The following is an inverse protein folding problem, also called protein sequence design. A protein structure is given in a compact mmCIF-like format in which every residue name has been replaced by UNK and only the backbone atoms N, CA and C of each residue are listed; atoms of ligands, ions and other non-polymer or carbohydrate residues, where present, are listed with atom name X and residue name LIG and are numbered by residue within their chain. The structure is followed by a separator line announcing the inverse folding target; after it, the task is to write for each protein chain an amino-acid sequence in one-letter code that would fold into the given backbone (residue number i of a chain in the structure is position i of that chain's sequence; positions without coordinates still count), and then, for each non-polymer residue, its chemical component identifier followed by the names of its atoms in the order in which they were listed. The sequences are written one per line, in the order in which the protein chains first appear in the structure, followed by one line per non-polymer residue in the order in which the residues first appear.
data_IF_174726369644
#
_entry.id   IF_174726369644
#
_cell.length_a   1.000
_cell.length_b   1.000
_cell.length_c   1.000
_cell.angle_alpha   90.00
_cell.angle_beta   90.00
_cell.angle_gamma   90.00
#
_symmetry.space_group_name_H-M   'P 1'
#
loop_
_entity.id
_entity.type
_entity.pdbx_description
1 polymer ?
#
# COMPACT_ATOMS: atom_id res chain seq x y z
N UNK A 1 -27.63 33.46 22.54
CA UNK A 1 -27.29 33.81 23.89
C UNK A 1 -27.06 31.82 24.17
N UNK A 2 -26.43 31.12 24.63
CA UNK A 2 -26.15 30.31 25.43
C UNK A 2 -27.41 29.63 26.63
N UNK A 3 -27.77 28.68 26.73
CA UNK A 3 -28.69 28.23 27.84
C UNK A 3 -27.42 28.27 29.38
N UNK A 4 -28.51 29.24 30.37
CA UNK A 4 -27.68 29.73 31.84
C UNK A 4 -28.68 29.18 32.67
N UNK A 5 -28.11 28.70 33.35
CA UNK A 5 -29.02 28.55 34.93
C UNK A 5 -29.16 29.90 35.92
N UNK A 6 -30.46 29.76 37.15
CA UNK A 6 -30.98 30.96 37.38
C UNK A 6 -29.56 31.90 37.97
N UNK A 7 -28.61 31.39 38.41
CA UNK A 7 -27.39 31.84 38.85
C UNK A 7 -26.14 32.98 37.70
N UNK A 8 -26.73 32.16 36.33
CA UNK A 8 -26.08 32.68 34.87
C UNK A 8 -24.37 32.20 34.82
N UNK A 9 -25.09 30.63 35.63
CA UNK A 9 -23.56 30.20 35.06
C UNK A 9 -23.96 29.12 33.65
N UNK A 10 -22.86 29.41 32.50
CA UNK A 10 -22.90 28.57 31.09
C UNK A 10 -23.89 26.81 31.56
N UNK A 11 -24.76 26.48 31.22
CA UNK A 11 -25.10 25.26 31.20
C UNK A 11 -24.82 24.86 29.82
N UNK A 12 -24.23 23.51 29.68
CA UNK A 12 -24.23 22.87 28.44
C UNK A 12 -25.17 22.19 28.69
N UNK A 13 -26.14 21.81 27.32
CA UNK A 13 -26.82 20.22 27.30
C UNK A 13 -25.62 19.02 27.05
N UNK A 14 -25.88 18.55 28.07
CA UNK A 14 -24.70 17.25 28.29
C UNK A 14 -25.19 16.28 26.54
N UNK A 15 -24.79 15.83 26.10
CA UNK A 15 -24.74 15.30 24.74
C UNK A 15 -24.64 13.88 25.03
N UNK A 16 -25.60 12.92 25.25
CA UNK A 16 -26.00 11.16 25.60
C UNK A 16 -25.15 10.56 24.38
N UNK A 17 -23.64 10.55 24.77
CA UNK A 17 -22.95 9.61 23.53
C UNK A 17 -23.26 7.84 23.45
N UNK A 18 -23.63 7.76 24.72
CA UNK A 18 -23.71 6.27 25.69
C UNK A 18 -24.05 5.05 24.23
N UNK A 19 -25.25 5.75 23.30
CA UNK A 19 -25.16 4.44 21.79
C UNK A 19 -24.83 5.37 20.65
N UNK A 20 -24.01 6.68 20.61
CA UNK A 20 -23.32 7.38 19.55
C UNK A 20 -22.25 6.22 18.78
N UNK A 21 -22.80 5.39 18.35
CA UNK A 21 -21.52 4.39 17.06
C UNK A 21 -21.74 4.70 15.64
N UNK A 22 -20.63 4.84 14.82
CA UNK A 22 -20.81 5.12 13.23
C UNK A 22 -19.91 3.33 13.16
N UNK A 23 -20.38 2.63 12.52
CA UNK A 23 -19.58 1.62 12.31
C UNK A 23 -19.42 2.02 10.03
N UNK A 24 -18.12 2.10 9.74
CA UNK A 24 -17.29 2.39 8.77
C UNK A 24 -17.14 1.05 8.35
N UNK A 25 -17.42 0.83 7.61
CA UNK A 25 -17.30 -0.13 6.55
C UNK A 25 -16.37 -0.22 5.25
N UNK A 26 -15.14 -0.87 5.43
CA UNK A 26 -14.21 -1.16 3.98
C UNK A 26 -14.57 -2.20 3.10
N UNK A 27 -14.68 -2.42 1.84
CA UNK A 27 -14.62 -2.94 1.02
C UNK A 27 -14.05 -2.98 0.45
N UNK A 28 -13.43 -4.11 0.30
CA UNK A 28 -12.39 -4.46 -1.35
C UNK A 28 -13.31 -4.17 -2.23
N UNK A 29 -12.53 -4.44 -3.61
CA UNK A 29 -12.64 -4.01 -4.60
C UNK A 29 -13.14 -5.91 -5.34
N UNK A 30 -14.03 -5.93 -6.55
CA UNK A 30 -14.58 -6.92 -6.87
C UNK A 30 -13.70 -7.54 -7.90
N UNK A 31 -13.05 -6.76 -8.61
CA UNK A 31 -11.83 -6.55 -10.35
C UNK A 31 -10.75 -6.15 -10.20
N UNK A 32 -9.74 -6.71 -9.76
CA UNK A 32 -8.55 -6.19 -9.11
C UNK A 32 -8.39 -4.99 -10.05
N UNK A 33 -7.53 -3.67 -9.44
CA UNK A 33 -7.11 -2.93 -10.19
C UNK A 33 -5.38 -3.03 -10.54
N UNK A 34 -4.63 -2.01 -11.31
CA UNK A 34 -3.45 -1.91 -11.56
C UNK A 34 -2.85 -2.34 -9.73
N UNK A 35 -3.28 -1.38 -8.87
CA UNK A 35 -2.64 -1.05 -7.66
C UNK A 35 -2.41 -3.02 -6.96
N UNK A 36 -3.42 -3.87 -7.43
CA UNK A 36 -3.52 -5.07 -7.00
C UNK A 36 -1.85 -5.96 -8.14
N UNK A 37 -1.47 -5.33 -8.97
CA UNK A 37 -0.54 -5.74 -9.72
C UNK A 37 1.11 -5.09 -9.31
N UNK A 38 1.77 -6.47 -9.12
CA UNK A 38 3.56 -5.80 -8.96
C UNK A 38 4.18 -6.28 -10.22
N UNK A 39 4.81 -5.63 -10.71
CA UNK A 39 5.45 -5.28 -11.98
C UNK A 39 6.90 -5.88 -11.64
N UNK A 40 7.78 -7.03 -12.78
CA UNK A 40 9.19 -7.02 -12.60
C UNK A 40 9.40 -6.97 -13.64
N UNK A 41 10.83 -6.13 -13.73
CA UNK A 41 11.50 -5.67 -15.44
C UNK A 41 13.31 -5.91 -14.77
N UNK A 42 13.31 -6.45 -15.67
CA UNK A 42 14.82 -6.93 -16.06
C UNK A 42 15.30 -5.63 -16.67
N UNK A 43 16.50 -4.96 -16.89
CA UNK A 43 17.64 -4.52 -17.65
C UNK A 43 18.88 -5.04 -17.78
N UNK A 44 19.56 -4.71 -18.53
CA UNK A 44 21.00 -5.21 -19.26
C UNK A 44 21.62 -4.99 -20.23
N UNK A 45 22.53 -5.57 -20.96
CA UNK A 45 23.25 -4.87 -21.83
C UNK A 45 21.92 -6.11 -23.46
N UNK A 46 22.09 -5.23 -24.34
CA UNK A 46 21.11 -5.73 -25.47
C UNK A 46 22.03 -6.66 -26.30
N UNK A 47 23.29 -6.83 -26.16
CA UNK A 47 23.96 -7.88 -27.09
C UNK A 47 24.72 -8.71 -26.06
N UNK A 48 25.10 -9.64 -25.99
CA UNK A 48 26.33 -10.60 -25.20
C UNK A 48 27.38 -11.14 -26.53
N UNK A 49 28.69 -11.19 -25.77
CA UNK A 49 29.44 -11.47 -26.78
C UNK A 49 30.35 -12.96 -26.15
N UNK A 50 30.15 -13.83 -27.17
CA UNK A 50 31.08 -15.13 -26.38
C UNK A 50 32.33 -14.60 -25.24
N UNK A 51 33.00 -15.52 -24.58
CA UNK A 51 33.98 -15.21 -24.27
C UNK A 51 34.54 -14.08 -23.32
N UNK A 52 33.55 -12.78 -23.49
CA UNK A 52 33.49 -11.69 -22.50
C UNK A 52 32.99 -11.67 -21.30
N UNK A 53 33.27 -10.87 -20.43
CA UNK A 53 32.24 -11.15 -19.36
C UNK A 53 31.12 -10.09 -19.65
N UNK A 54 30.01 -10.49 -19.72
CA UNK A 54 28.88 -9.22 -19.89
C UNK A 54 28.58 -8.39 -18.42
N UNK A 55 28.21 -6.88 -19.02
CA UNK A 55 28.02 -6.04 -17.64
C UNK A 55 26.59 -6.53 -17.05
N UNK A 56 26.51 -5.98 -15.70
CA UNK A 56 25.37 -6.55 -15.00
C UNK A 56 23.96 -6.24 -15.53
N UNK A 57 23.24 -6.91 -14.83
CA UNK A 57 21.36 -7.21 -14.75
C UNK A 57 21.17 -6.40 -13.92
N UNK A 58 20.03 -5.84 -14.23
CA UNK A 58 19.21 -5.01 -13.05
C UNK A 58 17.86 -5.60 -12.85
N UNK A 59 17.48 -6.35 -11.77
CA UNK A 59 16.37 -6.47 -11.92
C UNK A 59 15.27 -5.71 -10.98
N UNK A 60 14.27 -5.25 -11.41
CA UNK A 60 13.23 -4.41 -10.03
C UNK A 60 11.98 -4.51 -9.83
N UNK A 61 11.72 -4.62 -9.30
CA UNK A 61 10.14 -4.44 -8.37
C UNK A 61 9.19 -2.86 -8.76
N UNK A 62 7.82 -3.02 -9.02
CA UNK A 62 7.41 -1.76 -9.09
C UNK A 62 7.26 -1.54 -7.55
N UNK A 63 6.89 -2.34 -6.60
CA UNK A 63 6.73 -2.31 -5.29
C UNK A 63 7.75 -2.98 -4.36
N UNK A 64 8.17 -2.56 -3.47
CA UNK A 64 8.95 -3.19 -2.32
C UNK A 64 8.23 -4.76 -2.27
N UNK A 65 9.09 -5.39 -1.83
CA UNK A 65 8.75 -6.87 -1.63
C UNK A 65 8.73 -7.08 -0.30
N UNK A 66 7.86 -7.36 0.69
CA UNK A 66 7.84 -7.77 1.87
C UNK A 66 8.93 -8.06 2.46
N UNK A 67 8.68 -8.29 3.70
CA UNK A 67 10.14 -8.93 4.58
C UNK A 67 9.50 -10.29 4.39
N UNK A 68 10.69 -11.14 4.24
CA UNK A 68 10.60 -12.47 4.12
C UNK A 68 10.03 -12.84 2.47
N UNK A 69 9.93 -12.14 1.71
CA UNK A 69 9.78 -13.18 0.44
C UNK A 69 11.01 -13.10 -0.28
N UNK A 70 11.15 -14.17 -0.69
CA UNK A 70 12.08 -14.79 -1.42
C UNK A 70 11.99 -14.42 -3.47
N UNK A 71 12.63 -14.28 -3.77
CA UNK A 71 13.12 -13.75 -5.02
C UNK A 71 13.79 -14.67 -5.97
N UNK A 72 13.05 -15.53 -6.77
CA UNK A 72 14.16 -17.00 -7.57
C UNK A 72 14.28 -16.34 -8.98
N UNK A 73 15.39 -16.44 -9.55
CA UNK A 73 15.68 -16.18 -10.76
C UNK A 73 15.94 -17.48 -11.45
N UNK A 74 15.70 -18.13 -12.51
CA UNK A 74 16.46 -19.34 -13.49
C UNK A 74 16.53 -18.44 -14.56
N UNK A 75 17.85 -19.07 -15.16
CA UNK A 75 18.15 -18.90 -16.54
C UNK A 75 18.32 -20.07 -17.38
N UNK A 76 17.80 -20.56 -18.80
CA UNK A 76 18.43 -21.35 -19.54
C UNK A 76 19.25 -20.97 -20.28
N UNK A 77 20.05 -21.86 -20.91
CA UNK A 77 20.94 -21.19 -22.42
C UNK A 77 21.16 -22.31 -23.08
N UNK A 78 21.03 -22.42 -23.74
CA UNK A 78 21.49 -23.27 -25.03
C UNK A 78 22.30 -23.40 -26.62
#
# INVERSE_FOLDING_TARGET
SGIVDSDSNPIFEALNLDNAFVDTTISDETDPGPEDTVTVTMTGPANVVEGDTTTDYTVTLSDPAPVGSIVTLAYSYT
#
